data_IF_643160743876
#
_entry.id   IF_643160743876
#
_cell.length_a   1.000
_cell.length_b   1.000
_cell.length_c   1.000
_cell.angle_alpha   90.00
_cell.angle_beta   90.00
_cell.angle_gamma   90.00
#
_symmetry.space_group_name_H-M   'P 1'
#
loop_
_entity.id
_entity.type
_entity.pdbx_description
1 polymer ?
#
# COMPACT_ATOMS: atom_id res chain seq x y z
N UNK A 1 -9.01 32.14 -6.47
CA UNK A 1 -8.82 31.75 -7.67
C UNK A 1 -9.52 30.15 -7.73
N UNK A 2 -10.64 29.50 -7.97
CA UNK A 2 -11.29 28.36 -8.38
C UNK A 2 -10.96 27.50 -9.39
N UNK A 3 -10.12 26.66 -9.26
CA UNK A 3 -9.82 25.86 -10.21
C UNK A 3 -10.52 24.73 -10.48
N UNK A 4 -11.46 24.79 -11.39
CA UNK A 4 -12.79 23.85 -11.66
C UNK A 4 -11.82 22.67 -11.88
N UNK A 5 -12.81 21.87 -11.11
CA UNK A 5 -12.15 20.21 -11.13
C UNK A 5 -13.28 19.64 -12.20
N UNK A 6 -12.00 19.26 -13.18
CA UNK A 6 -12.88 18.64 -14.24
C UNK A 6 -12.95 17.07 -14.13
N UNK A 7 -13.79 16.51 -14.72
CA UNK A 7 -13.84 14.62 -14.80
C UNK A 7 -13.69 14.50 -16.06
N UNK A 8 -13.38 15.61 -17.09
CA UNK A 8 -13.42 15.45 -18.39
C UNK A 8 -11.76 15.12 -18.64
N UNK A 9 -11.84 13.81 -19.56
CA UNK A 9 -10.44 13.21 -19.70
C UNK A 9 -9.91 14.75 -20.58
N UNK A 10 -8.32 15.05 -20.99
CA UNK A 10 -8.06 15.89 -21.33
C UNK A 10 -7.49 15.53 -22.71
N UNK A 11 -7.73 16.48 -23.95
CA UNK A 11 -7.64 16.38 -25.68
C UNK A 11 -5.78 15.95 -25.94
N UNK A 12 -5.70 16.32 -25.07
CA UNK A 12 -3.81 15.76 -25.27
C UNK A 12 -3.19 14.59 -24.83
N UNK A 13 -4.02 13.78 -23.34
CA UNK A 13 -3.34 12.47 -23.23
C UNK A 13 -4.35 11.85 -23.14
N UNK A 14 -6.00 11.84 -23.01
CA UNK A 14 -6.90 10.99 -23.14
C UNK A 14 -7.42 10.61 -21.68
N UNK A 15 -6.57 11.75 -20.31
CA UNK A 15 -6.57 11.31 -19.13
C UNK A 15 -7.16 12.34 -18.39
N UNK A 16 -7.99 12.18 -17.71
CA UNK A 16 -8.21 13.12 -16.51
C UNK A 16 -7.12 13.39 -15.49
N UNK A 17 -7.37 14.53 -15.14
CA UNK A 17 -5.27 15.32 -14.39
C UNK A 17 -5.28 14.35 -13.16
N UNK A 18 -6.25 13.79 -12.41
CA UNK A 18 -6.48 13.00 -11.16
C UNK A 18 -5.13 11.65 -11.66
N UNK A 19 -5.90 11.25 -12.96
CA UNK A 19 -5.40 9.81 -13.47
C UNK A 19 -3.91 10.39 -13.73
N UNK A 20 -3.78 10.93 -14.37
CA UNK A 20 -2.37 11.54 -14.61
C UNK A 20 -1.40 11.59 -13.22
N UNK A 21 -1.84 12.44 -12.40
CA UNK A 21 -1.16 12.46 -11.50
C UNK A 21 -1.00 11.32 -10.77
N UNK A 22 -1.67 10.72 -10.40
CA UNK A 22 -1.72 9.22 -9.74
C UNK A 22 -0.61 8.27 -10.50
N UNK A 23 -0.52 8.54 -11.61
CA UNK A 23 0.39 7.07 -12.63
C UNK A 23 1.84 7.97 -12.33
N UNK A 24 1.97 9.15 -12.47
CA UNK A 24 3.35 10.20 -12.46
C UNK A 24 3.63 9.88 -10.65
N UNK A 25 2.77 9.46 -10.28
CA UNK A 25 3.24 9.84 -8.61
C UNK A 25 3.62 8.22 -8.12
N UNK A 26 3.29 7.26 -8.58
CA UNK A 26 2.90 5.64 -9.07
C UNK A 26 4.49 5.44 -9.42
N UNK A 27 5.15 6.36 -10.32
CA UNK A 27 6.46 6.06 -11.22
C UNK A 27 7.36 6.18 -10.31
N UNK A 28 7.35 7.67 -9.73
CA UNK A 28 8.55 8.17 -8.42
C UNK A 28 8.38 6.63 -7.30
N UNK A 29 7.25 6.30 -7.15
CA UNK A 29 7.81 5.25 -5.63
C UNK A 29 7.93 4.06 -6.24
N UNK A 30 7.62 3.72 -7.69
CA UNK A 30 8.49 2.42 -8.20
C UNK A 30 9.93 2.69 -7.96
N UNK A 31 10.16 4.19 -8.75
CA UNK A 31 12.08 4.05 -8.68
C UNK A 31 12.76 4.03 -7.04
N UNK A 32 11.82 4.88 -6.03
CA UNK A 32 11.71 4.73 -4.89
C UNK A 32 12.41 2.96 -4.41
N UNK A 33 10.98 2.46 -4.29
CA UNK A 33 11.37 0.85 -4.22
C UNK A 33 12.52 0.26 -4.76
N UNK A 34 12.44 0.14 -6.21
CA UNK A 34 13.50 -0.13 -6.66
C UNK A 34 14.72 0.14 -6.54
N UNK A 35 14.92 1.23 -6.07
CA UNK A 35 16.48 1.35 -5.50
C UNK A 35 16.82 0.98 -4.16
N UNK A 36 15.16 0.64 -2.86
CA UNK A 36 16.14 -0.18 -2.09
C UNK A 36 16.37 -1.63 -2.55
N UNK A 37 15.10 -1.95 -3.35
CA UNK A 37 15.52 -3.62 -3.87
C UNK A 37 17.29 -4.05 -4.52
N UNK A 38 17.59 -2.65 -5.33
CA UNK A 38 18.61 -2.92 -6.06
C UNK A 38 19.78 -2.55 -4.57
N UNK A 39 19.59 -1.89 -3.45
CA UNK A 39 20.30 -1.80 -2.64
C UNK A 39 20.18 -3.17 -1.09
N UNK A 40 19.25 -3.79 -1.38
CA UNK A 40 19.25 -4.95 -0.62
C UNK A 40 20.12 -6.03 -1.64
N UNK A 41 20.22 -6.09 -2.83
CA UNK A 41 20.90 -7.23 -3.66
C UNK A 41 22.03 -7.09 -3.92
N UNK A 42 22.56 -6.04 -3.83
CA UNK A 42 24.02 -5.37 -3.73
C UNK A 42 24.66 -5.67 -2.33
N UNK A 43 23.92 -5.42 -1.88
CA UNK A 43 24.71 -5.93 -0.27
C UNK A 43 24.54 -7.39 0.43
N UNK A 44 23.53 -8.11 -0.45
CA UNK A 44 23.39 -9.50 -0.48
C UNK A 44 24.63 -10.23 -1.08
N UNK A 45 24.63 -9.49 -2.39
CA UNK A 45 25.94 -9.91 -3.20
C UNK A 45 27.47 -9.91 -2.45
N UNK A 46 27.20 -9.10 -2.11
CA UNK A 46 28.38 -8.57 -1.03
C UNK A 46 29.10 -8.92 0.06
N UNK A 47 28.03 -9.68 0.64
CA UNK A 47 28.45 -9.94 2.01
C UNK A 47 28.87 -11.32 2.10
N UNK A 48 30.07 -11.53 3.03
CA UNK A 48 30.31 -12.46 3.09
C UNK A 48 29.58 -13.84 3.69
N UNK A 49 28.92 -13.39 4.98
CA UNK A 49 27.66 -14.33 5.41
C UNK A 49 26.60 -13.32 5.16
N UNK A 50 25.63 -13.60 4.85
CA UNK A 50 24.17 -13.14 4.91
C UNK A 50 23.09 -14.22 6.00
N UNK A 51 22.69 -13.77 6.85
CA UNK A 51 21.74 -14.46 7.45
C UNK A 51 20.36 -15.02 7.32
N UNK A 52 20.32 -16.35 7.49
CA UNK A 52 19.25 -16.94 6.71
C UNK A 52 18.42 -17.45 7.92
N UNK A 53 16.76 -17.34 7.42
CA UNK A 53 15.82 -18.02 8.66
C UNK A 53 15.58 -17.09 9.56
N UNK A 54 16.30 -16.40 9.62
CA UNK A 54 15.53 -14.83 10.89
C UNK A 54 14.14 -14.79 10.91
N UNK A 55 13.51 -14.35 10.00
CA UNK A 55 12.10 -14.01 9.50
C UNK A 55 11.47 -15.59 9.53
N UNK A 56 9.77 -14.99 10.23
CA UNK A 56 8.76 -15.81 10.63
C UNK A 56 8.22 -15.80 9.23
N UNK A 57 8.76 -17.12 8.44
CA UNK A 57 8.01 -16.96 6.98
C UNK A 57 6.17 -17.34 6.78
N UNK A 58 5.95 -18.05 8.15
CA UNK A 58 4.25 -18.38 8.12
C UNK A 58 3.69 -16.88 8.34
N UNK A 59 4.05 -16.22 9.39
CA UNK A 59 3.75 -15.04 9.66
C UNK A 59 3.39 -13.76 8.56
N UNK A 60 4.74 -13.91 7.54
CA UNK A 60 4.88 -13.03 6.70
C UNK A 60 3.59 -13.21 5.27
N UNK A 61 3.66 -14.90 4.90
CA UNK A 61 2.72 -15.89 4.13
C UNK A 61 1.22 -15.17 4.77
N UNK A 62 1.22 -14.56 5.67
CA UNK A 62 -0.05 -14.54 5.77
C UNK A 62 -0.40 -13.28 6.05
N UNK A 63 0.00 -12.42 6.36
CA UNK A 63 0.18 -10.99 5.91
C UNK A 63 0.11 -10.63 4.39
N UNK A 64 0.73 -11.94 3.42
CA UNK A 64 -0.10 -11.45 1.97
C UNK A 64 -1.28 -12.31 1.84
N UNK A 65 -1.60 -12.79 2.11
CA UNK A 65 -3.12 -13.17 2.45
C UNK A 65 -3.77 -12.03 2.46
N UNK A 66 -3.12 -11.75 3.49
CA UNK A 66 -4.64 -10.46 4.07
C UNK A 66 -4.50 -9.41 2.98
N UNK A 67 -3.09 -8.93 2.42
CA UNK A 67 -3.09 -7.97 1.57
C UNK A 67 -3.95 -7.68 0.13
N UNK A 68 -3.62 -9.36 -0.39
CA UNK A 68 -4.24 -10.07 -1.61
C UNK A 68 -5.77 -9.25 -1.66
N UNK A 69 -6.64 -10.08 0.08
CA UNK A 69 -7.65 -9.91 0.26
C UNK A 69 -8.02 -8.51 0.83
N UNK A 70 -7.66 -7.54 0.79
CA UNK A 70 -7.10 -6.34 0.69
C UNK A 70 -7.67 -5.74 -0.45
N UNK A 71 -6.60 -5.95 -1.64
CA UNK A 71 -6.68 -5.46 -2.70
C UNK A 71 -7.83 -6.29 -3.55
N UNK A 72 -8.83 -7.43 -3.53
CA UNK A 72 -9.85 -7.60 -3.72
C UNK A 72 -11.02 -6.85 -3.30
N UNK A 73 -11.38 -6.68 -2.07
CA UNK A 73 -12.09 -5.86 -1.09
C UNK A 73 -12.11 -4.16 -2.12
N UNK A 74 -11.00 -3.95 -2.17
CA UNK A 74 -10.78 -2.31 -2.53
C UNK A 74 -11.46 -2.42 -4.01
N UNK A 75 -11.29 -3.17 -5.26
CA UNK A 75 -11.59 -3.74 -6.31
C UNK A 75 -13.23 -3.79 -6.18
N UNK A 76 -13.62 -4.58 -5.26
CA UNK A 76 -14.90 -4.71 -5.04
C UNK A 76 -15.69 -3.16 -4.71
N UNK A 77 -15.19 -2.36 -3.69
CA UNK A 77 -15.60 -1.05 -3.29
C UNK A 77 -15.66 0.06 -4.57
N UNK A 78 -15.00 0.15 -5.57
CA UNK A 78 -15.20 0.85 -6.66
C UNK A 78 -16.12 0.25 -7.84
N UNK A 79 -15.80 -1.06 -7.76
CA UNK A 79 -17.03 -1.38 -8.81
C UNK A 79 -18.35 -1.21 -8.67
N UNK A 80 -18.60 -1.60 -6.92
CA UNK A 80 -20.26 -1.08 -6.27
C UNK A 80 -20.39 0.34 -6.35
N UNK A 81 -19.61 1.36 -6.45
CA UNK A 81 -20.05 2.65 -6.86
C UNK A 81 -20.26 2.96 -8.12
N UNK A 82 -19.79 1.97 -9.46
CA UNK A 82 -20.58 1.80 -10.79
C UNK A 82 -21.56 1.30 -10.94
N UNK A 83 -21.94 0.29 -9.91
CA UNK A 83 -23.03 -0.39 -9.67
C UNK A 83 -24.58 0.45 -8.58
N UNK A 84 -23.62 1.96 -8.52
CA UNK A 84 -24.47 2.54 -7.63
C UNK A 84 -25.09 2.29 -5.81
N UNK A 85 -24.10 1.35 -5.82
CA UNK A 85 -24.80 0.53 -4.68
C UNK A 85 -23.83 1.23 -3.28
N UNK A 86 -24.27 2.09 -2.80
CA UNK A 86 -23.50 3.16 -1.38
C UNK A 86 -22.94 1.96 -0.69
N UNK A 87 -24.15 1.13 0.17
CA UNK A 87 -23.96 0.24 0.98
C UNK A 87 -22.91 -0.72 0.56
N UNK A 88 -22.63 -1.26 0.03
CA UNK A 88 -21.20 -2.43 -0.78
C UNK A 88 -20.07 -1.51 -0.62
N UNK A 89 -20.91 -0.50 -1.64
CA UNK A 89 -19.27 -0.10 -1.58
C UNK A 89 -18.61 0.57 -0.10
N UNK A 90 -18.91 1.18 1.17
CA UNK A 90 -18.49 1.55 2.13
C UNK A 90 -18.45 -0.27 2.90
N UNK A 91 -19.20 -0.97 3.10
CA UNK A 91 -18.96 -2.04 3.31
C UNK A 91 -17.41 -2.45 2.85
N UNK A 92 -16.90 -2.57 1.82
CA UNK A 92 -15.88 -3.49 1.15
C UNK A 92 -14.92 -2.46 1.70
N UNK A 93 -14.84 -0.64 1.65
CA UNK A 93 -13.78 -0.32 1.80
C UNK A 93 -13.08 0.02 3.47
N UNK A 94 -14.75 -0.25 4.20
CA UNK A 94 -14.15 -0.59 5.91
C UNK A 94 -13.63 -1.75 5.79
N UNK A 95 -13.62 -2.80 5.51
CA UNK A 95 -13.08 -4.14 4.94
C UNK A 95 -11.77 -4.01 4.70
N UNK A 96 -11.33 -3.39 3.76
CA UNK A 96 -10.01 -3.30 3.64
C UNK A 96 -8.98 -2.32 4.29
N UNK A 97 -9.92 -1.13 4.85
CA UNK A 97 -9.11 -0.69 6.14
C UNK A 97 -9.16 -1.46 7.55
N UNK A 98 -9.22 -2.41 7.35
CA UNK A 98 -9.91 -3.45 8.95
C UNK A 98 -8.41 -3.90 8.94
N UNK A 99 -8.56 -5.11 7.11
CA UNK A 99 -7.70 -6.00 6.63
C UNK A 99 -6.30 -4.98 7.11
N UNK A 100 -6.18 -3.89 6.60
CA UNK A 100 -4.75 -3.26 6.62
C UNK A 100 -3.99 -2.80 7.52
N UNK A 101 -5.16 -2.55 8.93
CA UNK A 101 -5.16 -2.93 10.42
C UNK A 101 -4.70 -4.17 10.63
N UNK A 102 -5.21 -5.17 10.15
CA UNK A 102 -4.80 -6.29 10.74
C UNK A 102 -2.99 -6.26 10.03
N UNK A 103 -3.09 -6.20 9.27
CA UNK A 103 -1.17 -6.44 8.10
C UNK A 103 -0.40 -5.47 9.65
N UNK A 104 -0.81 -4.02 9.82
CA UNK A 104 -0.07 -3.62 10.79
C UNK A 104 0.26 -3.86 12.34
N UNK A 105 -0.92 -4.68 12.84
CA UNK A 105 -0.65 -5.46 14.05
C UNK A 105 0.36 -6.14 13.98
N UNK A 106 -0.27 -7.00 12.98
CA UNK A 106 0.90 -8.31 13.01
C UNK A 106 2.81 -7.48 12.55
N UNK A 107 2.44 -6.63 12.32
CA UNK A 107 4.11 -5.74 11.78
C UNK A 107 4.79 -5.49 12.89
N UNK A 108 3.18 -4.69 13.83
CA UNK A 108 3.86 -4.42 15.24
C UNK A 108 5.04 -5.29 16.04
N UNK A 109 3.74 -6.34 16.29
CA UNK A 109 4.20 -7.75 17.24
C UNK A 109 5.76 -8.21 16.58
N UNK A 110 5.74 -8.31 15.12
CA UNK A 110 6.88 -8.55 14.64
C UNK A 110 8.13 -7.80 15.23
N UNK A 111 8.01 -6.64 14.80
CA UNK A 111 9.15 -5.81 15.31
C UNK A 111 9.32 -5.37 16.89
N UNK A 112 8.34 -6.01 17.70
CA UNK A 112 8.64 -5.91 18.79
C UNK A 112 9.23 -7.10 19.76
N UNK A 113 9.21 -8.18 18.70
CA UNK A 113 9.68 -9.52 19.25
C UNK A 113 11.41 -9.18 18.83
N UNK A 114 11.86 -8.69 17.49
CA UNK A 114 13.08 -8.73 16.93
C UNK A 114 13.88 -7.46 18.29
N UNK A 115 12.86 -6.38 18.25
CA UNK A 115 13.37 -5.23 19.28
C UNK A 115 13.64 -5.86 21.10
N UNK A 116 12.65 -6.73 21.56
CA UNK A 116 12.93 -7.38 22.62
C UNK A 116 14.21 -8.19 22.54
N UNK A 117 14.77 -8.76 22.04
CA UNK A 117 15.93 -9.52 21.26
C UNK A 117 17.03 -8.51 21.42
N UNK A 118 17.03 -7.24 21.49
CA UNK A 118 18.14 -6.49 20.94
C UNK A 118 18.26 -6.41 19.17
N UNK A 119 17.48 -7.25 18.42
CA UNK A 119 17.64 -7.22 17.19
C UNK A 119 17.22 -5.85 16.11
N UNK A 120 17.89 -4.82 16.52
CA UNK A 120 17.59 -3.25 16.11
C UNK A 120 17.91 -3.34 14.45
N UNK A 121 17.78 -2.04 14.06
CA UNK A 121 18.55 -2.06 12.56
C UNK A 121 19.85 -1.96 12.58
N UNK A 122 20.43 -1.48 13.96
CA UNK A 122 21.62 -1.19 14.28
C UNK A 122 22.58 -2.77 14.43
N UNK A 123 21.83 -3.97 14.69
CA UNK A 123 22.63 -5.10 14.87
C UNK A 123 23.47 -5.62 13.49
N UNK A 124 22.84 -5.52 12.71
CA UNK A 124 23.25 -6.27 11.08
C UNK A 124 22.48 -5.67 9.92
N UNK A 125 23.35 -5.42 8.68
CA UNK A 125 23.35 -4.84 7.75
C UNK A 125 21.78 -5.28 6.86
N UNK A 126 21.14 -6.90 7.34
CA UNK A 126 20.26 -6.94 7.14
C UNK A 126 18.93 -6.75 7.50
N UNK A 127 19.30 -6.68 9.20
CA UNK A 127 18.10 -6.12 10.22
C UNK A 127 17.95 -4.16 9.51
N UNK A 128 19.25 -3.85 9.35
CA UNK A 128 18.73 -2.31 9.05
C UNK A 128 18.16 -1.98 7.40
N UNK A 129 18.48 -3.07 6.55
CA UNK A 129 17.16 -3.23 5.19
C UNK A 129 16.35 -3.54 5.63
N UNK A 130 16.08 -4.70 6.14
CA UNK A 130 14.80 -5.43 6.59
C UNK A 130 13.74 -3.94 6.94
N UNK A 131 14.37 -3.77 8.04
CA UNK A 131 14.08 -2.39 8.99
C UNK A 131 12.95 -1.01 7.94
N UNK A 132 14.39 -1.20 7.29
CA UNK A 132 13.91 0.23 5.84
C UNK A 132 12.80 0.15 4.94
N UNK A 133 13.11 -1.11 4.39
CA UNK A 133 12.18 -1.63 3.37
C UNK A 133 10.75 -1.99 3.82
N UNK A 134 10.05 -2.54 4.95
CA UNK A 134 9.42 -2.69 5.23
C UNK A 134 8.48 -1.93 6.47
N UNK A 135 9.70 -0.78 6.88
CA UNK A 135 9.02 0.30 7.57
C UNK A 135 8.26 1.40 6.36
N UNK A 136 9.19 1.79 5.52
CA UNK A 136 9.02 2.39 4.70
C UNK A 136 7.67 2.05 3.95
N UNK A 137 7.47 0.72 3.62
CA UNK A 137 6.35 -0.11 3.21
C UNK A 137 4.75 0.51 3.74
N UNK A 138 4.87 0.23 5.29
CA UNK A 138 4.50 0.13 6.84
C UNK A 138 3.54 1.95 6.27
N UNK A 139 4.71 2.57 6.23
CA UNK A 139 4.24 3.93 6.12
C UNK A 139 3.58 4.54 4.77
N UNK A 140 3.50 3.43 3.76
CA UNK A 140 2.39 3.84 2.73
C UNK A 140 1.25 2.92 3.06
N UNK A 141 1.12 2.03 4.33
CA UNK A 141 -0.09 1.57 4.38
C UNK A 141 -0.67 2.36 4.93
N UNK A 142 -0.15 3.54 5.94
CA UNK A 142 -0.36 4.12 6.83
C UNK A 142 -1.49 5.51 6.22
N UNK A 143 -0.35 5.92 5.21
CA UNK A 143 -1.12 7.38 4.41
C UNK A 143 -2.39 6.48 3.33
N UNK A 144 -1.94 5.32 2.66
CA UNK A 144 -3.25 5.04 2.15
C UNK A 144 -4.34 4.51 3.15
N UNK A 145 -4.75 4.11 4.31
CA UNK A 145 -5.37 4.45 5.43
C UNK A 145 -5.91 5.77 5.83
N UNK A 146 -5.03 6.52 5.97
CA UNK A 146 -5.43 7.80 6.51
C UNK A 146 -6.69 8.17 4.90
N UNK A 147 -6.23 8.02 4.04
CA UNK A 147 -7.17 8.54 2.64
C UNK A 147 -8.49 7.68 2.87
N UNK A 148 -8.26 6.30 2.69
CA UNK A 148 -9.59 5.71 3.17
C UNK A 148 -10.31 6.24 4.30
N UNK A 149 -9.71 6.13 5.42
CA UNK A 149 -10.70 6.72 6.74
C UNK A 149 -11.50 8.48 6.18
N UNK A 150 -10.45 9.14 5.43
CA UNK A 150 -10.74 10.31 5.14
C UNK A 150 -12.24 10.00 3.98
N UNK A 151 -11.98 9.51 3.26
CA UNK A 151 -13.73 8.30 2.39
C UNK A 151 -14.96 8.02 3.02
N UNK A 152 -14.40 7.12 3.92
CA UNK A 152 -15.55 6.80 4.89
C UNK A 152 -16.46 7.65 5.72
N UNK A 153 -15.72 8.40 6.29
CA UNK A 153 -15.87 9.80 7.12
C UNK A 153 -16.41 11.37 6.44
N UNK A 154 -15.38 12.34 6.91
CA UNK A 154 -15.74 12.76 6.25
C UNK A 154 -16.17 13.42 4.57
N UNK A 155 -14.97 12.85 3.72
CA UNK A 155 -15.04 12.55 2.13
C UNK A 155 -16.39 11.70 1.68
N UNK A 156 -17.30 11.09 2.68
CA UNK A 156 -18.35 10.55 2.18
C UNK A 156 -19.54 11.18 1.38
N UNK A 157 -19.53 12.55 2.11
CA UNK A 157 -20.82 13.49 1.87
C UNK A 157 -20.44 13.94 0.10
N UNK A 158 -19.35 13.58 -0.46
CA UNK A 158 -18.91 14.30 -2.15
C UNK A 158 -20.07 13.70 -2.77
N UNK A 159 -20.24 12.20 -2.23
CA UNK A 159 -21.18 11.40 -2.82
C UNK A 159 -22.24 11.97 -3.64
N UNK A 160 -22.90 12.40 -2.75
CA UNK A 160 -24.32 12.89 -3.04
C UNK A 160 -24.21 14.53 -3.39
N UNK A 161 -22.76 15.38 -3.44
CA UNK A 161 -22.66 16.11 -4.63
C UNK A 161 -22.00 15.96 -5.65
N UNK A 162 -21.38 14.96 -6.13
CA UNK A 162 -20.84 15.23 -7.44
C UNK A 162 -20.56 13.07 -7.13
N UNK A 163 -20.91 12.33 -7.34
CA UNK A 163 -20.49 10.89 -7.61
C UNK A 163 -19.19 10.20 -8.05
N UNK A 164 -19.55 11.01 -9.71
CA UNK A 164 -18.48 11.11 -10.65
C UNK A 164 -17.05 11.23 -9.73
N UNK A 165 -17.47 12.34 -9.28
CA UNK A 165 -16.06 12.76 -8.66
C UNK A 165 -15.21 12.12 -7.63
N UNK A 166 -16.63 11.29 -7.18
CA UNK A 166 -16.25 10.29 -5.39
C UNK A 166 -15.69 9.17 -6.38
N UNK A 167 -16.43 8.81 -7.32
CA UNK A 167 -15.91 7.48 -7.97
C UNK A 167 -14.64 7.74 -8.55
N UNK A 168 -14.25 8.31 -9.40
CA UNK A 168 -12.85 8.63 -9.64
C UNK A 168 -11.93 8.91 -8.54
N UNK A 169 -11.79 9.72 -7.56
CA UNK A 169 -11.39 9.46 -6.28
C UNK A 169 -10.94 8.42 -5.59
N UNK A 170 -12.34 7.38 -5.39
CA UNK A 170 -11.65 6.13 -5.19
C UNK A 170 -11.49 5.12 -5.77
N UNK A 171 -11.16 5.55 -7.21
CA UNK A 171 -10.44 4.10 -8.63
C UNK A 171 -8.79 5.18 -8.08
N UNK A 172 -8.49 6.52 -7.87
CA UNK A 172 -7.08 6.53 -8.06
C UNK A 172 -6.52 6.14 -6.35
N UNK A 173 -7.26 6.03 -5.34
CA UNK A 173 -6.89 5.30 -4.08
C UNK A 173 -6.78 4.34 -4.25
N UNK A 174 -7.72 3.58 -5.26
CA UNK A 174 -7.28 1.87 -5.47
C UNK A 174 -5.86 1.72 -5.93
N UNK A 175 -5.78 2.55 -7.39
CA UNK A 175 -4.64 2.14 -8.15
C UNK A 175 -3.37 2.63 -6.97
N UNK A 176 -3.32 3.35 -6.27
CA UNK A 176 -2.18 3.47 -4.98
C UNK A 176 -2.56 1.97 -4.01
N UNK A 177 -2.90 1.66 -3.40
CA UNK A 177 -3.89 0.69 -2.67
C UNK A 177 -2.97 -0.48 -3.63
N UNK A 178 -3.53 -0.80 -4.75
CA UNK A 178 -2.64 -2.12 -5.44
C UNK A 178 -1.12 -1.64 -5.48
N UNK A 179 -0.89 -0.54 -5.92
CA UNK A 179 0.86 -0.55 -5.76
C UNK A 179 1.19 -1.13 -4.68
N UNK A 180 0.83 -0.30 -3.54
CA UNK A 180 1.37 -0.75 -1.85
C UNK A 180 1.27 -2.58 -1.87
N UNK A 181 -0.10 -2.85 -2.35
CA UNK A 181 0.15 -4.56 -2.29
C UNK A 181 1.14 -5.27 -3.10
N UNK A 182 1.68 -5.07 -4.54
CA UNK A 182 2.19 -5.20 -5.66
C UNK A 182 3.61 -5.01 -4.55
N UNK A 183 3.85 -4.00 -3.79
CA UNK A 183 5.26 -3.70 -3.32
C UNK A 183 5.64 -5.11 -2.25
N UNK A 184 4.21 -5.23 -1.49
CA UNK A 184 4.80 -6.41 -0.47
C UNK A 184 4.92 -7.81 -1.03
N UNK A 185 4.18 -8.03 -2.20
CA UNK A 185 4.38 -9.22 -3.18
C UNK A 185 5.57 -9.40 -3.53
N UNK A 186 6.64 -7.68 -3.99
CA UNK A 186 7.90 -8.24 -3.95
C UNK A 186 8.54 -8.15 -2.99
N UNK A 187 8.42 -7.70 -1.53
CA UNK A 187 9.22 -7.42 -0.29
C UNK A 187 8.99 -9.11 0.23
N UNK A 188 7.66 -9.70 0.02
CA UNK A 188 7.87 -11.02 1.13
C UNK A 188 8.87 -12.04 0.56
N UNK A 189 8.89 -12.49 -0.66
CA UNK A 189 9.45 -13.22 -1.37
C UNK A 189 11.26 -13.11 -1.50
N UNK A 190 11.55 -11.68 -1.37
CA UNK A 190 12.92 -11.02 -1.34
C UNK A 190 13.91 -10.83 0.20
N UNK A 191 12.93 -10.86 1.28
CA UNK A 191 12.98 -10.71 2.34
C UNK A 191 12.96 -12.10 3.09
N UNK A 192 11.99 -12.96 2.98
CA UNK A 192 11.37 -14.32 3.97
C UNK A 192 11.71 -15.36 3.02
N UNK A 193 12.26 -15.21 1.97
CA UNK A 193 12.34 -16.87 1.31
C UNK A 193 13.99 -16.64 0.26
N UNK A 194 14.18 -16.24 0.08
CA UNK A 194 15.58 -15.58 -0.13
C UNK A 194 16.87 -15.58 1.20
#
# INVERSE_FOLDING_TARGET
MNIPYTVEERPDTGLANGKLGIWLFLASEVMLFGALFSTYIILRVSAVEWPHGELNVWLGMANTFILIASSVTMVMAWASLKMQDWAKHRLYLILTFVLAGIFLVNKYFEYADHLSRGEGPSHSTFLAIYFTLTGLHGLHIVGGMIVMAYFIGPGAKLWKKNADQFANRIEYTGLYWHFVDLVWIFLFPVLYLL
#
